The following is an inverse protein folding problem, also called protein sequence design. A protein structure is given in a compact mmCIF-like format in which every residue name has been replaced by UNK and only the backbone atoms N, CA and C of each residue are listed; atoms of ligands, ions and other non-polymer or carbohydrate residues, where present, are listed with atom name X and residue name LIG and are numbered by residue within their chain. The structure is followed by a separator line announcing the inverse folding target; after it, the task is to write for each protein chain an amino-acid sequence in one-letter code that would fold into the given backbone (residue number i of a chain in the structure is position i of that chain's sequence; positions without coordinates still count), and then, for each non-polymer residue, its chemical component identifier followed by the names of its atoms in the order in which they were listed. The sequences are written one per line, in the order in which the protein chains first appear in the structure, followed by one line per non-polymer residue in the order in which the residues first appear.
data_IF_365542259537
#
_entry.id   IF_365542259537
#
_cell.length_a   1.000
_cell.length_b   1.000
_cell.length_c   1.000
_cell.angle_alpha   90.00
_cell.angle_beta   90.00
_cell.angle_gamma   90.00
#
_symmetry.space_group_name_H-M   'P 1'
#
loop_
_entity.id
_entity.type
_entity.pdbx_description
1 polymer ?
#
# COMPACT_ATOMS: atom_id res chain seq x y z
N UNK A 1 19.75 -16.03 -2.34
CA UNK A 1 18.57 -17.12 -2.45
C UNK A 1 17.35 -17.06 -2.32
N UNK A 2 16.92 -17.44 -3.25
CA UNK A 2 15.71 -17.25 -3.47
C UNK A 2 15.02 -18.24 -2.48
N UNK A 3 14.88 -17.84 -1.65
CA UNK A 3 14.13 -18.73 -0.43
C UNK A 3 12.54 -18.56 -1.44
N UNK A 4 13.00 -19.51 -2.29
CA UNK A 4 11.38 -20.43 -2.33
C UNK A 4 10.71 -20.91 -1.54
N UNK A 5 10.83 -20.33 0.32
CA UNK A 5 10.03 -20.71 1.25
C UNK A 5 8.67 -21.02 0.34
N UNK A 6 7.84 -22.23 0.32
CA UNK A 6 6.41 -21.84 -0.13
C UNK A 6 6.05 -20.95 0.72
N UNK A 7 5.16 -20.29 -0.35
CA UNK A 7 4.47 -18.96 0.08
C UNK A 7 3.55 -19.76 0.89
N UNK A 8 2.98 -19.23 1.75
CA UNK A 8 1.61 -19.74 2.49
C UNK A 8 0.68 -18.58 1.70
N UNK A 9 -0.14 -19.43 1.71
CA UNK A 9 -1.64 -18.94 1.51
C UNK A 9 -2.64 -18.00 2.20
N UNK A 10 -3.77 -17.44 2.08
CA UNK A 10 -4.28 -16.78 3.09
C UNK A 10 -4.90 -17.66 4.35
N UNK A 11 -5.53 -18.39 3.35
CA UNK A 11 -5.80 -19.85 4.34
C UNK A 11 -4.87 -20.15 5.30
N UNK A 12 -3.93 -20.61 4.86
CA UNK A 12 -3.13 -21.18 5.48
C UNK A 12 -2.39 -20.48 6.64
N UNK A 13 -2.53 -19.07 6.28
CA UNK A 13 -1.80 -17.92 7.27
C UNK A 13 -3.36 -17.54 8.34
N UNK A 14 -4.30 -17.72 7.99
CA UNK A 14 -5.13 -17.56 8.60
C UNK A 14 -5.42 -18.72 10.13
N UNK A 15 -4.91 -20.00 9.38
CA UNK A 15 -5.14 -20.61 10.52
C UNK A 15 -3.93 -21.36 11.65
N UNK A 16 -3.11 -20.78 11.27
CA UNK A 16 -1.72 -20.21 12.00
C UNK A 16 -2.27 -20.07 13.83
N UNK A 17 -2.28 -20.42 14.91
CA UNK A 17 -1.89 -20.00 16.03
C UNK A 17 -1.69 -18.33 16.16
N UNK A 18 -2.35 -17.97 17.48
CA UNK A 18 -2.01 -16.71 17.71
C UNK A 18 -0.81 -16.28 18.21
N UNK A 19 0.25 -17.52 18.39
CA UNK A 19 1.73 -17.24 18.95
C UNK A 19 2.63 -16.81 17.73
N UNK A 20 2.06 -17.60 16.65
CA UNK A 20 2.69 -17.13 15.75
C UNK A 20 2.85 -15.91 14.96
N UNK A 21 1.89 -14.70 15.40
CA UNK A 21 1.87 -13.53 15.12
C UNK A 21 3.17 -12.88 14.34
N UNK A 22 3.35 -12.25 13.26
CA UNK A 22 4.64 -12.08 12.79
C UNK A 22 5.89 -12.64 13.16
N UNK A 23 5.34 -14.05 12.63
CA UNK A 23 6.93 -14.75 12.83
C UNK A 23 7.62 -14.72 11.67
N UNK A 24 8.67 -15.66 11.30
CA UNK A 24 9.52 -15.42 9.80
C UNK A 24 8.69 -15.70 8.92
N UNK A 25 7.65 -16.63 8.80
CA UNK A 25 6.97 -17.42 8.10
C UNK A 25 5.43 -16.02 7.47
N UNK A 26 5.19 -15.62 8.43
CA UNK A 26 4.06 -14.25 8.21
C UNK A 26 4.30 -13.52 7.24
N UNK A 27 6.22 -13.27 8.46
CA UNK A 27 6.70 -12.15 7.51
C UNK A 27 7.01 -12.21 6.47
N UNK A 28 7.61 -13.16 5.88
CA UNK A 28 7.67 -13.52 4.72
C UNK A 28 6.50 -13.08 3.80
N UNK A 29 5.52 -13.64 3.90
CA UNK A 29 4.06 -13.51 3.31
C UNK A 29 3.58 -12.45 2.98
N UNK A 30 3.89 -11.04 4.22
CA UNK A 30 3.35 -9.52 3.93
C UNK A 30 4.17 -9.22 3.02
N UNK A 31 5.96 -9.30 3.37
CA UNK A 31 7.06 -8.76 2.43
C UNK A 31 7.11 -8.89 0.99
N UNK A 32 6.73 -10.78 0.56
CA UNK A 32 5.80 -10.73 -0.60
C UNK A 32 4.70 -9.91 -1.29
N UNK A 33 3.64 -9.87 -0.47
CA UNK A 33 2.70 -8.76 -0.86
C UNK A 33 2.85 -7.49 -1.10
N UNK A 34 3.66 -6.94 -0.07
CA UNK A 34 3.69 -5.14 -0.40
C UNK A 34 5.80 -5.50 -1.88
N UNK A 35 5.93 -6.13 -2.03
CA UNK A 35 7.03 -5.82 -3.02
C UNK A 35 5.88 -6.27 -4.33
N UNK A 36 5.17 -7.41 -4.40
CA UNK A 36 4.00 -7.57 -5.31
C UNK A 36 3.57 -6.08 -5.76
N UNK A 37 2.96 -5.40 -4.87
CA UNK A 37 1.85 -4.04 -4.86
C UNK A 37 2.81 -3.40 -5.27
N UNK A 38 4.44 -3.12 -5.16
CA UNK A 38 5.10 -1.76 -5.12
C UNK A 38 5.41 -2.03 -6.56
N UNK A 39 5.73 -3.00 -6.86
CA UNK A 39 6.03 -3.56 -8.72
C UNK A 39 4.90 -3.18 -9.46
N UNK A 40 4.21 -3.62 -9.38
CA UNK A 40 2.90 -3.38 -9.94
C UNK A 40 2.47 -1.96 -10.23
N UNK A 41 2.35 -1.29 -8.98
CA UNK A 41 2.59 0.19 -8.90
C UNK A 41 3.36 0.51 -9.55
N UNK A 42 4.34 0.47 -10.08
CA UNK A 42 5.64 1.19 -10.61
C UNK A 42 5.55 0.96 -11.96
N UNK A 43 5.09 -0.66 -12.41
CA UNK A 43 4.60 -0.79 -13.19
C UNK A 43 3.36 0.42 -13.85
N UNK A 44 2.12 0.31 -13.32
CA UNK A 44 1.19 0.91 -13.82
C UNK A 44 1.66 2.72 -13.63
N UNK A 45 2.31 3.20 -13.19
CA UNK A 45 2.63 4.45 -13.66
C UNK A 45 3.61 4.81 -14.36
N UNK A 46 4.43 3.98 -15.29
CA UNK A 46 4.97 3.99 -16.25
C UNK A 46 4.38 3.76 -17.31
N UNK A 47 3.34 2.92 -17.12
CA UNK A 47 2.10 2.50 -18.52
C UNK A 47 1.21 3.88 -18.50
N UNK A 48 0.77 4.77 -17.49
CA UNK A 48 -0.01 5.63 -17.47
C UNK A 48 1.13 7.06 -18.12
N UNK A 49 2.06 7.13 -17.51
CA UNK A 49 2.91 7.98 -17.66
C UNK A 49 2.94 7.95 -19.66
N UNK A 50 3.33 6.98 -20.02
CA UNK A 50 3.29 7.02 -21.41
C UNK A 50 1.76 6.92 -22.37
N UNK A 51 1.04 6.66 -21.89
CA UNK A 51 -0.41 6.88 -22.44
C UNK A 51 -0.78 8.59 -22.49
N UNK A 52 -0.30 8.83 -21.46
CA UNK A 52 -0.81 10.42 -21.28
C UNK A 52 0.14 11.22 -22.02
N UNK A 53 1.51 10.19 -22.48
CA UNK A 53 2.40 11.10 -23.42
C UNK A 53 1.71 11.17 -24.98
N UNK A 54 1.23 9.87 -25.65
CA UNK A 54 0.54 9.65 -26.50
C UNK A 54 -0.79 10.77 -26.74
N UNK A 55 -1.65 11.01 -25.73
CA UNK A 55 -2.57 11.75 -25.72
C UNK A 55 -2.34 12.95 -26.14
N UNK A 56 -1.20 13.63 -25.73
CA UNK A 56 -0.88 14.69 -25.67
C UNK A 56 -0.04 15.33 -26.97
N UNK A 57 -0.20 14.07 -27.65
CA UNK A 57 0.67 14.29 -28.80
C UNK A 57 -0.24 14.50 -29.72
N UNK A 58 -1.48 13.74 -29.70
CA UNK A 58 -2.62 13.88 -30.43
C UNK A 58 -4.19 14.79 -30.16
N UNK A 59 -3.68 15.54 -29.03
CA UNK A 59 -4.48 16.59 -28.68
C UNK A 59 -5.02 17.70 -30.03
N UNK A 60 -6.16 17.87 -29.98
CA UNK A 60 -6.46 18.91 -30.97
C UNK A 60 -6.32 20.05 -29.85
N UNK A 61 -5.92 21.26 -30.48
CA UNK A 61 -5.96 22.95 -29.84
C UNK A 61 -7.20 23.40 -29.47
N UNK A 62 -8.22 23.00 -29.76
CA UNK A 62 -9.44 23.23 -29.05
C UNK A 62 -9.91 22.85 -27.90
N UNK A 63 -9.04 21.86 -27.78
CA UNK A 63 -9.34 20.30 -26.71
C UNK A 63 -8.45 21.12 -25.80
N UNK A 64 -7.92 22.28 -25.44
CA UNK A 64 -6.71 21.99 -24.28
C UNK A 64 -7.60 22.11 -23.19
N UNK A 65 -8.74 22.56 -22.92
CA UNK A 65 -9.76 22.83 -21.55
C UNK A 65 -9.29 21.25 -21.00
N UNK A 66 -9.87 20.51 -21.77
CA UNK A 66 -9.98 19.28 -21.56
C UNK A 66 -8.78 18.35 -21.26
N UNK A 67 -7.08 18.39 -22.06
CA UNK A 67 -6.24 18.52 -21.86
C UNK A 67 -5.99 18.70 -20.66
N UNK A 68 -5.65 19.90 -19.96
CA UNK A 68 -6.12 20.65 -18.46
C UNK A 68 -6.28 19.83 -17.62
N UNK A 69 -7.28 19.35 -17.98
CA UNK A 69 -8.24 18.82 -16.51
C UNK A 69 -7.78 17.09 -16.94
N UNK A 70 -7.38 16.57 -17.65
CA UNK A 70 -6.78 15.36 -17.88
C UNK A 70 -5.10 15.67 -17.20
N UNK A 71 -4.60 16.52 -17.50
CA UNK A 71 -3.19 16.85 -16.25
C UNK A 71 -3.19 16.55 -15.03
N UNK A 72 -5.06 17.79 -14.90
CA UNK A 72 -4.81 17.97 -13.38
C UNK A 72 -5.47 16.69 -13.00
N UNK A 73 -6.17 15.52 -13.26
CA UNK A 73 -6.43 14.29 -13.05
C UNK A 73 -5.25 13.28 -12.87
N UNK A 74 -3.77 13.25 -13.73
CA UNK A 74 -3.25 13.09 -13.77
C UNK A 74 -2.01 13.10 -12.62
N UNK A 75 -2.24 14.54 -11.85
CA UNK A 75 -0.98 14.65 -11.02
C UNK A 75 -1.78 13.93 -10.00
N UNK A 76 -3.19 14.29 -9.61
CA UNK A 76 -3.66 13.86 -8.92
C UNK A 76 -3.46 12.09 -7.95
N UNK A 77 -3.45 11.28 -9.66
CA UNK A 77 -3.28 9.94 -9.78
C UNK A 77 -1.41 9.42 -8.68
N UNK A 78 -0.95 10.46 -9.87
CA UNK A 78 0.58 10.27 -8.97
C UNK A 78 0.60 10.74 -7.88
N UNK A 79 -0.07 11.54 -7.48
CA UNK A 79 0.53 11.96 -6.18
C UNK A 79 -0.55 10.74 -5.04
N UNK A 80 -1.31 10.23 -5.48
CA UNK A 80 -2.31 9.15 -4.52
C UNK A 80 -1.40 8.04 -4.69
N UNK A 81 -0.71 7.52 -5.76
CA UNK A 81 0.37 6.62 -5.92
C UNK A 81 1.38 6.68 -5.42
N UNK A 82 2.41 7.78 -5.21
CA UNK A 82 3.58 8.23 -4.30
C UNK A 82 3.58 8.02 -3.09
N UNK A 83 2.20 8.78 -2.30
CA UNK A 83 2.17 8.27 -0.95
C UNK A 83 2.25 7.10 -0.71
N UNK A 84 1.09 5.93 -1.47
CA UNK A 84 0.93 4.77 -1.46
C UNK A 84 2.28 4.18 -1.42
N UNK A 85 3.16 4.68 -2.77
CA UNK A 85 4.78 3.77 -2.53
C UNK A 85 5.18 4.09 -1.07
N UNK A 86 5.14 5.05 -0.72
CA UNK A 86 5.77 5.59 0.63
C UNK A 86 6.00 5.04 1.83
N UNK A 87 4.08 4.64 1.66
CA UNK A 87 3.68 3.68 2.94
C UNK A 87 3.97 2.47 2.47
N UNK A 88 3.92 1.52 1.48
CA UNK A 88 4.51 0.21 1.03
C UNK A 88 6.24 0.37 1.59
N UNK A 89 6.81 1.41 1.59
CA UNK A 89 8.09 1.22 1.75
C UNK A 89 8.25 1.44 3.19
N UNK A 90 7.97 1.97 4.05
CA UNK A 90 7.76 2.10 5.20
C UNK A 90 7.22 0.92 6.10
N UNK A 91 6.51 0.34 5.25
CA UNK A 91 5.88 -1.17 5.59
C UNK A 91 6.96 -2.03 5.61
N UNK A 92 8.02 -1.76 4.50
CA UNK A 92 8.99 -3.50 4.29
C UNK A 92 9.45 -2.70 5.34
N UNK A 93 10.22 -1.88 5.73
CA UNK A 93 11.02 -0.98 6.68
C UNK A 93 10.99 -1.32 8.22
N UNK A 94 9.27 -1.97 8.28
CA UNK A 94 9.03 -2.18 9.87
C UNK A 94 9.05 -3.70 9.67
N UNK A 95 9.08 -3.96 9.06
CA UNK A 95 9.10 -5.87 8.45
C UNK A 95 10.74 -5.99 8.77
N UNK A 96 11.77 -5.35 8.00
CA UNK A 96 13.44 -5.39 8.89
C UNK A 96 13.06 -5.06 10.21
N UNK A 97 12.78 -3.93 10.60
CA UNK A 97 13.00 -3.69 12.19
C UNK A 97 12.27 -4.27 13.36
N UNK A 98 11.32 -5.67 12.86
CA UNK A 98 10.39 -5.92 13.50
C UNK A 98 9.30 -6.00 14.30
N UNK A 99 9.33 -4.13 13.82
CA UNK A 99 7.96 -3.11 14.43
C UNK A 99 6.73 -3.95 12.97
N UNK A 100 6.66 -4.36 12.19
CA UNK A 100 5.17 -4.68 11.30
C UNK A 100 3.95 -5.32 11.86
N UNK A 101 3.07 -5.38 11.71
CA UNK A 101 2.11 -5.86 12.47
C UNK A 101 1.63 -5.18 13.44
N UNK A 102 1.87 -4.25 14.11
CA UNK A 102 1.88 -4.30 15.67
C UNK A 102 1.38 -2.84 15.34
N UNK A 103 0.52 -2.30 16.34
CA UNK A 103 -0.29 -0.39 15.84
C UNK A 103 0.65 -0.04 16.58
N UNK A 104 1.46 1.47 15.53
CA UNK A 104 2.46 2.23 16.02
C UNK A 104 2.08 2.98 17.28
N UNK A 105 0.51 3.20 17.73
CA UNK A 105 -0.19 3.97 18.69
C UNK A 105 -0.13 3.16 19.92
N UNK A 106 -0.50 2.26 19.74
CA UNK A 106 -1.08 1.28 21.17
C UNK A 106 -0.24 -0.06 21.28
N UNK A 107 0.79 -0.61 20.50
CA UNK A 107 1.88 -1.41 20.48
C UNK A 107 0.81 -2.67 20.71
N UNK A 108 -0.34 -2.95 20.16
CA UNK A 108 -1.39 -4.03 20.18
C UNK A 108 -1.50 -4.65 18.79
N UNK A 109 -1.50 -5.73 18.31
CA UNK A 109 -1.42 -7.02 16.95
C UNK A 109 -2.93 -5.74 16.01
N UNK A 110 -2.10 -5.42 15.25
CA UNK A 110 -3.43 -4.61 14.35
C UNK A 110 -3.97 -6.23 13.41
N UNK A 111 -3.68 -7.33 13.64
CA UNK A 111 -4.49 -8.46 13.01
C UNK A 111 -4.55 -9.01 11.51
N UNK A 112 -4.10 -10.29 11.33
CA UNK A 112 -4.25 -10.88 10.27
C UNK A 112 -5.43 -10.33 9.23
N UNK A 113 -6.10 -10.29 9.60
CA UNK A 113 -7.56 -9.88 8.78
C UNK A 113 -7.42 -8.20 8.10
N UNK A 114 -7.34 -7.24 9.03
CA UNK A 114 -6.57 -5.92 8.84
C UNK A 114 -5.86 -5.72 7.81
N UNK A 115 -4.26 -6.56 8.02
CA UNK A 115 -3.36 -6.80 7.41
C UNK A 115 -3.55 -7.23 5.85
N UNK A 116 -3.95 -8.34 5.72
CA UNK A 116 -4.91 -9.19 4.54
C UNK A 116 -5.57 -8.00 3.35
N UNK A 117 -6.27 -7.19 4.24
CA UNK A 117 -7.02 -6.63 3.68
C UNK A 117 -6.05 -4.74 3.16
N UNK A 118 -5.37 -4.33 4.39
CA UNK A 118 -4.34 -3.35 3.93
C UNK A 118 -3.02 -3.63 4.39
N UNK A 119 -2.11 -3.89 3.72
CA UNK A 119 -0.91 -4.60 4.38
C UNK A 119 0.00 -3.69 4.39
N UNK A 120 -0.70 -2.17 4.40
CA UNK A 120 0.22 -0.87 4.96
C UNK A 120 -0.29 -0.43 6.01
N UNK A 121 -1.17 -1.05 6.64
CA UNK A 121 -2.02 -0.43 7.74
C UNK A 121 -0.79 -0.16 9.37
N UNK A 122 -0.88 0.83 9.67
CA UNK A 122 0.15 1.41 10.39
C UNK A 122 -1.24 0.98 11.87
N UNK A 123 -2.08 1.15 12.02
CA UNK A 123 -2.79 1.24 12.71
C UNK A 123 -3.90 0.10 13.67
N UNK A 124 -4.60 -0.24 14.72
CA UNK A 124 -5.70 -0.93 14.72
C UNK A 124 -6.82 -0.22 14.30
N UNK A 125 -8.01 -1.14 14.06
CA UNK A 125 -8.39 -0.16 13.79
C UNK A 125 -9.39 0.66 14.62
N UNK A 126 -9.46 0.31 15.93
CA UNK A 126 -10.01 1.58 17.08
C UNK A 126 -8.99 2.82 16.60
N UNK A 127 -7.24 2.57 16.86
CA UNK A 127 -7.15 3.72 16.77
C UNK A 127 -7.00 4.37 15.63
N UNK A 128 -7.50 3.73 14.58
CA UNK A 128 -7.69 4.32 13.07
C UNK A 128 -8.31 5.47 13.14
N UNK A 129 -9.56 5.11 13.34
CA UNK A 129 -11.33 5.39 13.75
C UNK A 129 -11.01 6.71 14.71
N UNK A 130 -10.49 6.34 15.92
CA UNK A 130 -9.79 7.66 16.72
C UNK A 130 -9.20 8.61 16.14
N UNK A 131 -8.22 8.46 15.06
CA UNK A 131 -7.41 9.63 14.13
C UNK A 131 -8.08 10.19 13.31
N UNK A 132 -9.27 9.42 12.68
CA UNK A 132 -10.43 9.65 11.91
C UNK A 132 -11.22 11.03 12.52
N UNK A 133 -11.46 10.69 13.58
CA UNK A 133 -12.72 11.47 14.59
C UNK A 133 -11.62 12.82 14.67
N UNK A 134 -10.29 12.97 15.23
CA UNK A 134 -10.03 14.15 15.64
C UNK A 134 -8.88 14.89 14.37
N UNK A 135 -9.54 13.94 13.20
CA UNK A 135 -9.18 14.73 11.83
C UNK A 135 -10.49 15.47 11.66
N UNK A 136 -11.17 14.79 11.65
CA UNK A 136 -12.55 15.52 11.91
C UNK A 136 -12.71 16.78 12.78
N UNK A 137 -12.51 16.81 13.77
CA UNK A 137 -12.83 17.76 15.33
C UNK A 137 -11.56 19.35 14.54
N UNK A 138 -10.42 18.70 13.74
CA UNK A 138 -9.73 19.98 13.25
C UNK A 138 -9.79 20.65 12.13
N UNK A 139 -10.66 19.69 11.13
CA UNK A 139 -11.31 19.91 9.58
C UNK A 139 -11.48 21.63 9.57
#
# INVERSE_FOLDING_TARGET
MPATAPSLTEAQLLKMPASAYMNADQLAFFRGRLEALRDEMLSNAADTGATLKENENFADPNDRATVEEEHMLEQRVRDRERKLLKKINQALARIDSGEFGWCLETGEPIGLPRLLARPTAEYSIEAQERHEQLEKLHA
#
